data_IF_836957897841
#
_entry.id   IF_836957897841
#
_cell.length_a   1.000
_cell.length_b   1.000
_cell.length_c   1.000
_cell.angle_alpha   90.00
_cell.angle_beta   90.00
_cell.angle_gamma   90.00
#
_symmetry.space_group_name_H-M   'P 1'
#
loop_
_entity.id
_entity.type
_entity.pdbx_description
1 polymer ?
#
# COMPACT_ATOMS: atom_id res chain seq x y z
N UNK A 1 -13.71 42.64 -16.83
CA UNK A 1 -14.32 41.73 -16.28
C UNK A 1 -14.40 40.71 -17.49
N UNK A 2 -15.08 40.69 -18.55
CA UNK A 2 -15.87 39.55 -19.61
C UNK A 2 -14.74 38.44 -19.47
N UNK A 3 -12.92 39.09 -19.71
CA UNK A 3 -12.11 38.06 -19.84
C UNK A 3 -11.87 37.36 -18.79
N UNK A 4 -11.63 37.59 -17.48
CA UNK A 4 -11.52 37.26 -16.42
C UNK A 4 -12.49 36.10 -16.03
N UNK A 5 -13.42 36.19 -16.21
CA UNK A 5 -15.35 35.40 -16.32
C UNK A 5 -14.84 34.04 -16.82
N UNK A 6 -14.65 34.04 -17.88
CA UNK A 6 -13.84 33.35 -19.36
C UNK A 6 -12.82 32.45 -18.86
N UNK A 7 -11.83 33.22 -17.88
CA UNK A 7 -10.69 32.24 -17.25
C UNK A 7 -10.84 31.30 -16.45
N UNK A 8 -12.24 31.66 -15.23
CA UNK A 8 -12.61 31.35 -14.54
C UNK A 8 -13.41 29.92 -14.76
N UNK A 9 -14.21 29.88 -16.06
CA UNK A 9 -14.82 29.56 -16.46
C UNK A 9 -14.07 28.20 -17.29
N UNK A 10 -12.96 28.65 -17.53
CA UNK A 10 -12.19 27.62 -18.39
C UNK A 10 -11.87 26.76 -17.27
N UNK A 11 -11.18 27.21 -15.99
CA UNK A 11 -10.31 26.80 -14.98
C UNK A 11 -11.79 25.82 -14.49
N UNK A 12 -12.75 25.95 -14.19
CA UNK A 12 -13.98 25.35 -13.71
C UNK A 12 -13.88 23.67 -14.61
N UNK A 13 -14.01 24.33 -16.02
CA UNK A 13 -14.28 23.66 -16.73
C UNK A 13 -13.08 21.87 -16.85
N UNK A 14 -11.62 22.47 -16.41
CA UNK A 14 -10.41 21.88 -16.68
C UNK A 14 -10.58 20.81 -15.34
N UNK A 15 -11.14 21.68 -14.06
CA UNK A 15 -10.91 20.55 -12.87
C UNK A 15 -12.18 19.84 -13.36
N UNK A 16 -13.54 19.99 -13.20
CA UNK A 16 -14.36 19.10 -13.36
C UNK A 16 -14.08 17.83 -14.63
N UNK A 17 -13.35 17.96 -15.81
CA UNK A 17 -12.49 17.07 -16.29
C UNK A 17 -11.59 16.46 -15.56
N UNK A 18 -10.79 16.81 -14.93
CA UNK A 18 -10.08 16.17 -13.51
C UNK A 18 -10.58 15.25 -12.98
N UNK A 19 -12.21 15.73 -12.21
CA UNK A 19 -12.87 14.83 -11.28
C UNK A 19 -13.16 14.07 -12.07
N UNK A 20 -13.70 14.06 -13.00
CA UNK A 20 -14.71 13.24 -13.76
C UNK A 20 -13.65 11.99 -14.35
N UNK A 21 -11.87 12.08 -14.77
CA UNK A 21 -11.16 11.46 -15.18
C UNK A 21 -10.95 9.76 -14.40
N UNK A 22 -11.36 9.80 -12.81
CA UNK A 22 -11.46 8.56 -12.27
C UNK A 22 -12.91 7.90 -12.77
N UNK A 23 -13.40 8.33 -12.77
CA UNK A 23 -14.76 7.46 -13.65
C UNK A 23 -14.21 6.77 -15.13
N UNK A 24 -13.36 7.43 -15.79
CA UNK A 24 -12.81 6.71 -17.61
C UNK A 24 -11.80 6.09 -16.81
N UNK A 25 -10.79 6.35 -15.88
CA UNK A 25 -10.68 5.16 -15.16
C UNK A 25 -11.00 4.01 -14.78
N UNK A 26 -12.32 3.90 -14.01
CA UNK A 26 -13.20 3.01 -13.54
C UNK A 26 -13.37 2.14 -14.58
N UNK A 27 -14.06 2.91 -15.96
CA UNK A 27 -14.83 2.37 -17.17
C UNK A 27 -13.83 2.16 -18.43
N UNK A 28 -12.37 2.22 -18.32
CA UNK A 28 -11.72 1.95 -19.50
C UNK A 28 -10.72 0.63 -18.74
N UNK A 29 -11.09 0.18 -17.73
CA UNK A 29 -11.27 -1.05 -17.23
C UNK A 29 -12.30 -1.74 -17.86
N UNK A 30 -12.36 -2.02 -19.11
CA UNK A 30 -13.12 -2.66 -19.65
C UNK A 30 -12.84 -4.48 -19.93
N UNK A 31 -14.77 -4.91 -18.97
CA UNK A 31 -14.56 -6.32 -18.60
C UNK A 31 -13.12 -6.98 -18.53
N UNK A 32 -12.73 -6.58 -17.29
CA UNK A 32 -11.44 -7.81 -16.64
C UNK A 32 -11.57 -8.98 -16.87
N UNK A 33 -11.18 -9.38 -17.81
CA UNK A 33 -10.91 -11.00 -18.12
C UNK A 33 -10.76 -11.49 -16.25
N UNK A 34 -11.48 -11.95 -15.89
CA UNK A 34 -11.63 -12.88 -14.72
C UNK A 34 -10.24 -13.79 -15.13
N UNK A 35 -8.88 -12.76 -15.28
CA UNK A 35 -7.46 -13.74 -14.41
C UNK A 35 -8.18 -14.05 -13.05
N UNK A 36 -8.04 -15.93 -13.06
CA UNK A 36 -8.53 -16.37 -12.04
C UNK A 36 -7.17 -16.16 -11.43
N UNK A 37 -7.10 -15.43 -10.90
CA UNK A 37 -5.48 -15.29 -9.92
C UNK A 37 -5.46 -16.21 -8.89
N UNK A 38 -5.05 -17.23 -9.26
CA UNK A 38 -4.93 -18.74 -8.15
C UNK A 38 -3.34 -19.28 -8.13
N UNK A 39 -3.07 -19.13 -6.93
CA UNK A 39 -1.85 -19.59 -6.30
C UNK A 39 -1.63 -21.30 -6.90
N UNK A 40 -0.22 -21.30 -7.48
CA UNK A 40 0.06 -22.54 -7.97
C UNK A 40 0.24 -23.12 -7.23
N UNK A 41 -0.33 -24.48 -6.14
CA UNK A 41 0.16 -24.96 -5.04
C UNK A 41 1.15 -25.77 -5.40
N UNK A 42 1.07 -27.03 -6.54
CA UNK A 42 1.44 -27.79 -6.98
C UNK A 42 2.99 -28.14 -6.69
N UNK A 43 4.12 -27.50 -6.13
CA UNK A 43 5.30 -27.67 -5.38
C UNK A 43 5.27 -26.79 -4.18
N UNK A 44 4.53 -26.34 -3.46
CA UNK A 44 4.66 -26.08 -2.73
C UNK A 44 3.94 -27.00 -1.12
N UNK A 45 4.74 -26.87 -0.14
CA UNK A 45 4.44 -27.44 1.42
C UNK A 45 4.73 -27.16 2.54
N UNK A 46 4.36 -27.34 3.03
CA UNK A 46 4.49 -27.00 4.69
C UNK A 46 3.70 -25.83 4.67
N UNK A 47 4.00 -24.57 5.29
CA UNK A 47 3.61 -23.10 5.82
C UNK A 47 3.66 -22.22 4.25
N UNK A 48 4.48 -23.06 3.48
CA UNK A 48 4.33 -21.58 2.23
C UNK A 48 2.86 -22.89 1.20
N UNK A 49 3.02 -24.16 1.56
CA UNK A 49 1.27 -24.75 1.23
C UNK A 49 0.06 -23.97 1.72
N UNK A 50 0.06 -23.95 2.89
CA UNK A 50 -0.72 -23.33 3.74
C UNK A 50 -1.54 -22.15 3.73
N UNK A 51 -0.05 -21.05 3.39
CA UNK A 51 -0.16 -19.66 2.97
C UNK A 51 -0.63 -19.58 1.51
N UNK A 52 -0.50 -20.37 0.34
CA UNK A 52 -1.39 -19.93 -0.64
C UNK A 52 -2.46 -20.30 -1.07
N UNK A 53 -3.07 -21.59 -0.20
CA UNK A 53 -3.72 -21.94 0.22
C UNK A 53 -4.97 -21.46 0.62
N UNK A 54 -4.61 -20.67 1.02
CA UNK A 54 -5.78 -19.53 2.24
C UNK A 54 -5.56 -18.36 1.21
N UNK A 55 -4.76 -17.97 0.67
CA UNK A 55 -4.79 -17.15 -0.99
C UNK A 55 -5.91 -17.53 -2.00
N UNK A 56 -6.21 -19.32 -2.25
CA UNK A 56 -7.07 -19.70 -2.93
C UNK A 56 -8.43 -19.82 -2.46
N UNK A 57 -8.64 -20.06 -1.36
CA UNK A 57 -9.79 -20.00 -0.84
C UNK A 57 -10.57 -18.98 -0.28
N UNK A 58 -9.74 -17.87 0.10
CA UNK A 58 -10.52 -16.68 0.31
C UNK A 58 -9.46 -15.64 0.47
N UNK A 59 -9.36 -14.34 -0.83
CA UNK A 59 -8.45 -13.11 -1.03
C UNK A 59 -9.05 -12.36 -0.02
N UNK A 60 -9.69 -12.40 0.73
CA UNK A 60 -10.43 -11.48 1.69
C UNK A 60 -9.93 -11.50 2.76
N UNK A 61 -9.81 -12.72 3.40
CA UNK A 61 -9.23 -13.20 4.61
C UNK A 61 -7.89 -12.79 4.43
N UNK A 62 -7.39 -13.34 3.09
CA UNK A 62 -5.96 -13.35 2.69
C UNK A 62 -5.29 -12.03 3.25
N UNK A 63 -6.36 -10.86 2.52
CA UNK A 63 -6.01 -9.34 2.52
C UNK A 63 -5.84 -9.00 3.89
N UNK A 64 -6.73 -9.22 4.82
CA UNK A 64 -6.62 -8.80 6.32
C UNK A 64 -5.79 -9.23 6.88
N UNK A 65 -5.51 -10.70 6.81
CA UNK A 65 -4.08 -10.89 7.38
C UNK A 65 -3.11 -10.50 7.20
N UNK A 66 -2.91 -10.27 5.93
CA UNK A 66 -1.48 -10.00 5.64
C UNK A 66 -1.51 -8.47 6.20
N UNK A 67 -2.66 -7.52 5.58
CA UNK A 67 -2.57 -6.29 6.22
C UNK A 67 -2.14 -6.30 7.47
N UNK A 68 -2.56 -7.26 8.87
CA UNK A 68 -2.30 -7.09 9.69
C UNK A 68 -0.93 -7.39 10.29
N UNK A 69 -0.62 -8.53 9.53
CA UNK A 69 1.01 -9.29 9.55
C UNK A 69 1.92 -8.47 9.11
N UNK A 70 2.25 -7.61 8.33
CA UNK A 70 2.94 -6.73 7.84
C UNK A 70 3.32 -5.14 8.87
N UNK A 71 2.48 -4.94 9.26
CA UNK A 71 2.87 -3.88 10.49
C UNK A 71 3.05 -4.54 11.76
N UNK A 72 2.54 -5.62 11.99
CA UNK A 72 3.05 -6.17 13.45
C UNK A 72 4.55 -6.68 13.14
N UNK A 73 4.72 -7.13 12.29
CA UNK A 73 6.36 -7.61 11.72
C UNK A 73 7.06 -6.36 11.89
N UNK A 74 6.33 -5.60 10.86
CA UNK A 74 7.67 -4.12 10.97
C UNK A 74 8.02 -3.60 12.28
N UNK A 75 7.09 -3.77 13.27
CA UNK A 75 7.08 -2.71 14.10
C UNK A 75 8.09 -3.68 15.30
N UNK A 76 7.43 -5.25 15.43
CA UNK A 76 8.72 -5.82 15.95
C UNK A 76 10.27 -5.76 15.60
N UNK A 77 10.28 -5.83 14.06
CA UNK A 77 11.90 -5.87 13.48
C UNK A 77 12.47 -4.30 13.67
N UNK A 78 11.69 -3.46 13.99
CA UNK A 78 11.84 -1.79 14.11
C UNK A 78 12.35 -1.81 15.81
N UNK A 79 11.44 -2.39 16.65
CA UNK A 79 11.64 -2.66 18.45
C UNK A 79 13.08 -3.82 17.93
N UNK A 80 13.29 -4.64 17.50
CA UNK A 80 14.56 -5.20 17.44
C UNK A 80 15.67 -4.52 17.04
N UNK A 81 15.79 -3.69 16.17
CA UNK A 81 16.96 -2.67 15.73
C UNK A 81 17.23 -1.96 16.22
N UNK A 82 16.11 -1.23 17.50
CA UNK A 82 16.73 -0.54 18.72
C UNK A 82 17.28 -0.84 19.51
N UNK A 83 17.43 -2.37 20.20
CA UNK A 83 17.43 -3.34 20.98
C UNK A 83 19.09 -3.41 20.39
N UNK A 84 19.66 -3.91 19.09
CA UNK A 84 21.14 -4.24 18.24
C UNK A 84 21.56 -2.93 17.69
N UNK A 85 21.17 -1.70 17.82
CA UNK A 85 21.74 -0.55 18.34
C UNK A 85 22.35 -0.07 19.38
N UNK A 86 21.34 -0.07 20.27
CA UNK A 86 21.54 0.53 21.71
C UNK A 86 22.72 -0.56 22.46
N UNK A 87 22.61 -1.70 21.72
CA UNK A 87 23.65 -2.80 22.23
C UNK A 87 25.13 -2.72 21.81
N UNK A 88 25.03 -2.10 20.46
CA UNK A 88 26.35 -1.59 19.44
C UNK A 88 26.91 -0.19 20.56
N UNK A 89 26.35 0.52 21.10
CA UNK A 89 26.67 1.76 21.73
C UNK A 89 26.24 2.60 20.69
N UNK A 90 25.42 2.75 19.42
CA UNK A 90 24.96 3.71 19.22
C UNK A 90 23.57 4.12 20.18
N UNK A 91 23.97 5.85 20.95
CA UNK A 91 22.50 5.97 21.81
C UNK A 91 22.18 6.70 20.77
N UNK A 92 20.68 6.21 20.20
CA UNK A 92 19.58 7.85 19.27
C UNK A 92 18.98 8.35 20.74
N UNK A 93 18.88 7.64 21.65
CA UNK A 93 18.04 8.43 22.60
C UNK A 93 19.01 9.98 23.52
N UNK A 94 19.90 10.59 23.49
CA UNK A 94 20.65 11.56 23.66
C UNK A 94 20.71 12.79 22.53
N UNK A 95 20.12 12.98 22.13
CA UNK A 95 20.62 14.13 21.04
C UNK A 95 20.96 15.77 21.51
N UNK A 96 21.67 15.25 22.78
CA UNK A 96 22.06 16.60 23.35
C UNK A 96 23.70 17.18 22.77
N UNK A 97 24.35 16.37 21.70
CA UNK A 97 25.40 16.89 20.92
C UNK A 97 25.84 17.05 20.00
N UNK A 98 24.54 17.23 18.96
CA UNK A 98 24.62 16.95 17.19
C UNK A 98 24.48 18.58 16.84
N UNK A 99 23.75 19.10 17.68
CA UNK A 99 23.23 20.45 17.29
C UNK A 99 24.14 21.95 17.98
N UNK A 100 25.37 22.12 17.42
CA UNK A 100 26.08 23.48 17.60
C UNK A 100 25.23 24.66 16.73
#
# INVERSE_FOLDING_TARGET
>A
MKKMRKLMTWLAGCALMLAAMPGLALAAGGKASSVVIVADTRKLDGILYWWAEMYNESHLFFAILTMLIIPIVGCILGWLADIVMTHIGIDLKHRELAEK
#
